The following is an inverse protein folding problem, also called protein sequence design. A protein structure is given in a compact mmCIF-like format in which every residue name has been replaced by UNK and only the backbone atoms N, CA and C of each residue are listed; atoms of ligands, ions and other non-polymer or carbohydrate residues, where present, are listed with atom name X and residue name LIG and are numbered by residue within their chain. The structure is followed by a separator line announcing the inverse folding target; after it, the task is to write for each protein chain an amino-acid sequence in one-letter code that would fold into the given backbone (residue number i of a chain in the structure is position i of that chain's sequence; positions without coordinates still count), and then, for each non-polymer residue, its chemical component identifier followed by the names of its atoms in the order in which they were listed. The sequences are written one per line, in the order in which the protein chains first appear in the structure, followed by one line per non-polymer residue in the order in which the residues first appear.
data_IF_345933725695
#
_entry.id   IF_345933725695
#
_cell.length_a   1.000
_cell.length_b   1.000
_cell.length_c   1.000
_cell.angle_alpha   90.00
_cell.angle_beta   90.00
_cell.angle_gamma   90.00
#
_symmetry.space_group_name_H-M   'P 1'
#
loop_
_entity.id
_entity.type
_entity.pdbx_description
1 polymer ?
#
# COMPACT_ATOMS: atom_id res chain seq x y z
N UNK A 1 2.09 18.40 -0.12
CA UNK A 1 2.86 17.11 -0.23
C UNK A 1 2.21 16.12 0.56
N UNK A 2 1.30 15.31 -0.32
CA UNK A 2 0.82 14.01 0.40
C UNK A 2 1.87 13.25 1.32
N UNK A 3 1.60 13.20 2.82
CA UNK A 3 2.00 12.45 3.55
C UNK A 3 1.87 11.06 2.98
N UNK A 4 2.34 10.15 2.35
CA UNK A 4 1.80 8.66 2.49
C UNK A 4 2.47 8.59 3.59
N UNK A 5 1.71 7.43 4.45
CA UNK A 5 2.05 6.90 5.78
C UNK A 5 2.67 4.89 5.03
N UNK A 6 4.01 4.80 5.70
CA UNK A 6 4.61 3.61 5.20
C UNK A 6 5.02 2.83 6.49
N UNK A 7 4.57 1.45 6.26
CA UNK A 7 5.46 0.91 7.43
C UNK A 7 6.97 0.71 7.23
N UNK A 8 7.66 1.06 8.44
CA UNK A 8 8.83 0.67 8.98
C UNK A 8 8.92 -0.61 10.10
N UNK A 9 10.02 -1.24 9.47
CA UNK A 9 10.02 -2.87 10.12
C UNK A 9 11.42 -2.75 9.72
N UNK A 10 11.82 -3.24 11.11
CA UNK A 10 13.50 -3.87 10.68
C UNK A 10 13.64 -5.35 10.01
N UNK A 11 14.36 -4.61 8.78
CA UNK A 11 14.83 -6.15 8.29
C UNK A 11 15.10 -7.16 8.78
N UNK A 12 16.42 -6.86 9.48
CA UNK A 12 16.86 -7.68 10.48
C UNK A 12 16.17 -9.06 11.44
N UNK A 13 15.00 -8.31 11.42
CA UNK A 13 14.33 -9.22 12.26
C UNK A 13 13.50 -10.48 11.37
N UNK A 14 13.46 -10.14 9.99
CA UNK A 14 12.44 -11.10 8.83
C UNK A 14 13.01 -12.83 9.78
N UNK A 15 12.11 -13.25 9.39
CA UNK A 15 10.66 -13.22 9.79
C UNK A 15 10.42 -12.81 11.17
N UNK A 16 9.67 -11.34 11.09
CA UNK A 16 8.92 -10.84 11.77
C UNK A 16 7.82 -10.48 11.60
N UNK A 17 6.85 -10.43 12.97
CA UNK A 17 5.52 -10.24 13.14
C UNK A 17 4.95 -8.99 14.31
N UNK A 18 4.33 -7.81 13.49
CA UNK A 18 4.57 -6.75 14.47
C UNK A 18 2.66 -6.56 14.37
N UNK A 19 2.19 -5.98 15.30
CA UNK A 19 1.08 -5.45 14.92
C UNK A 19 0.62 -4.03 14.57
N UNK A 20 -0.14 -3.41 13.50
CA UNK A 20 -0.23 -2.29 12.75
C UNK A 20 -1.84 -2.20 12.90
N UNK A 21 -1.95 -0.60 13.47
CA UNK A 21 -3.33 0.02 13.00
C UNK A 21 -3.75 0.63 11.94
N UNK A 22 -4.97 0.19 11.41
CA UNK A 22 -5.33 0.18 9.99
C UNK A 22 -6.28 1.20 10.45
N UNK A 23 -7.01 2.41 9.74
CA UNK A 23 -7.95 3.24 10.39
C UNK A 23 -8.63 3.07 12.30
N UNK A 24 -9.85 2.27 12.08
CA UNK A 24 -10.52 1.92 13.23
C UNK A 24 -9.98 0.90 13.87
N UNK A 25 -9.51 -0.18 12.65
CA UNK A 25 -8.73 -1.44 13.09
C UNK A 25 -7.37 -1.94 13.44
N UNK A 26 -6.83 -2.99 14.64
CA UNK A 26 -5.66 -3.38 14.85
C UNK A 26 -5.55 -4.72 14.16
N UNK A 27 -4.59 -4.81 12.75
CA UNK A 27 -4.31 -5.99 12.18
C UNK A 27 -3.03 -6.70 13.18
N UNK A 28 -2.84 -7.98 12.82
CA UNK A 28 -1.22 -8.37 12.98
C UNK A 28 -0.56 -8.62 11.74
N UNK A 29 -0.05 -7.91 11.60
CA UNK A 29 1.21 -8.18 10.12
C UNK A 29 2.15 -9.19 10.34
N UNK A 30 2.23 -10.37 9.58
CA UNK A 30 3.62 -10.86 9.32
C UNK A 30 4.71 -11.04 8.10
N UNK A 31 6.02 -10.32 8.54
CA UNK A 31 6.61 -10.39 6.81
C UNK A 31 7.81 -11.60 7.17
N UNK A 32 7.69 -12.38 5.81
CA UNK A 32 8.40 -13.83 6.18
C UNK A 32 9.16 -12.78 4.47
N UNK A 33 11.00 -13.60 4.54
CA UNK A 33 11.66 -13.38 3.44
C UNK A 33 12.11 -14.80 2.92
N UNK A 34 11.35 -15.21 1.53
CA UNK A 34 12.38 -16.55 0.56
C UNK A 34 13.40 -16.48 0.09
N UNK A 35 14.21 -16.68 0.72
CA UNK A 35 16.18 -16.60 0.74
C UNK A 35 16.60 -17.80 -0.58
N UNK A 36 15.12 -18.60 -0.80
CA UNK A 36 15.37 -19.61 -2.21
C UNK A 36 15.18 -18.66 -3.17
N UNK A 37 13.75 -17.77 -3.61
CA UNK A 37 13.60 -17.08 -4.45
C UNK A 37 13.96 -15.73 -4.31
N UNK A 38 14.38 -14.76 -3.56
CA UNK A 38 14.35 -13.37 -3.49
C UNK A 38 12.92 -12.74 -3.74
N UNK A 39 11.88 -12.80 -2.45
CA UNK A 39 10.75 -12.26 -2.42
C UNK A 39 10.51 -12.23 -1.06
N UNK A 40 9.83 -11.24 -0.75
CA UNK A 40 8.73 -11.60 0.34
C UNK A 40 7.64 -11.68 0.52
N UNK A 41 6.86 -12.27 1.47
CA UNK A 41 5.57 -12.49 1.82
C UNK A 41 4.65 -11.97 2.96
N UNK A 42 3.82 -11.90 2.89
CA UNK A 42 3.07 -11.08 3.54
C UNK A 42 2.08 -12.23 4.29
N UNK A 43 1.97 -12.28 5.64
CA UNK A 43 0.65 -12.77 6.39
C UNK A 43 -0.34 -11.81 7.48
N UNK A 44 -1.45 -12.04 6.73
CA UNK A 44 -2.19 -11.16 7.83
C UNK A 44 -3.27 -11.77 8.64
N UNK A 45 -3.05 -11.38 10.03
CA UNK A 45 -4.49 -11.52 10.65
C UNK A 45 -5.32 -10.86 11.37
N UNK A 46 -6.19 -10.86 11.89
CA UNK A 46 -7.57 -10.23 12.30
C UNK A 46 -6.64 -9.88 14.06
N UNK A 47 -7.30 -8.87 14.68
CA UNK A 47 -7.13 -8.68 16.38
C UNK A 47 -7.55 -9.92 16.76
N UNK A 48 -8.34 -10.19 16.75
CA UNK A 48 -8.51 -11.80 17.24
C UNK A 48 -7.92 -13.17 16.94
N UNK A 49 -7.01 -13.02 16.22
CA UNK A 49 -5.66 -13.54 15.90
C UNK A 49 -6.13 -14.95 14.66
N UNK A 50 -7.78 -14.28 14.00
CA UNK A 50 -8.13 -15.01 12.85
C UNK A 50 -6.99 -14.48 11.76
N UNK A 51 -6.59 -16.10 11.37
CA UNK A 51 -5.92 -15.87 9.84
C UNK A 51 -6.89 -15.26 8.74
N UNK A 52 -6.78 -14.07 8.03
CA UNK A 52 -7.09 -13.78 6.89
C UNK A 52 -6.41 -14.18 5.84
N UNK A 53 -5.22 -13.73 5.50
CA UNK A 53 -4.26 -14.39 4.24
C UNK A 53 -3.00 -14.84 5.11
N UNK A 54 -2.39 -15.55 4.16
CA UNK A 54 -1.03 -16.13 4.54
C UNK A 54 -0.20 -16.26 3.16
N UNK A 55 1.15 -15.74 3.13
CA UNK A 55 1.93 -16.11 2.60
C UNK A 55 1.17 -15.49 0.70
N UNK A 56 1.00 -13.70 0.87
CA UNK A 56 0.87 -13.15 0.11
C UNK A 56 1.91 -12.52 -0.16
N UNK A 57 2.22 -12.89 -2.02
CA UNK A 57 3.24 -12.62 -2.50
C UNK A 57 3.62 -10.79 -2.46
N UNK A 58 4.42 -10.02 -2.19
CA UNK A 58 4.60 -9.19 -2.44
C UNK A 58 5.49 -8.65 -3.07
N UNK A 59 4.61 -7.72 -4.38
CA UNK A 59 4.77 -7.39 -5.81
C UNK A 59 5.31 -6.09 -5.94
N UNK A 60 5.70 -5.44 -6.62
CA UNK A 60 6.69 -3.95 -6.67
C UNK A 60 4.69 -3.35 -7.55
N UNK A 61 4.46 -2.23 -7.22
CA UNK A 61 2.94 -1.48 -7.29
C UNK A 61 1.99 -2.60 -7.70
N UNK A 62 1.85 -3.33 -7.07
CA UNK A 62 0.62 -3.92 -6.69
C UNK A 62 -0.41 -3.86 -5.12
N UNK A 63 -0.88 -3.65 -4.91
CA UNK A 63 -1.95 -3.13 -3.66
C UNK A 63 -1.84 -5.19 -3.25
N UNK A 64 -1.25 -5.22 -1.59
CA UNK A 64 -1.59 -6.41 -1.38
C UNK A 64 -3.20 -6.56 -1.29
N UNK A 65 -3.39 -8.05 -1.17
CA UNK A 65 -4.56 -8.68 -1.05
C UNK A 65 -6.03 -8.18 -2.05
N UNK A 66 -5.09 -7.22 -3.47
CA UNK A 66 -6.24 -6.99 -4.70
C UNK A 66 -6.82 -8.24 -5.25
N UNK A 67 -6.22 -9.46 -5.12
CA UNK A 67 -7.35 -10.56 -5.76
C UNK A 67 -8.42 -11.21 -4.87
N UNK A 68 -8.21 -10.70 -3.52
CA UNK A 68 -9.33 -11.35 -2.37
C UNK A 68 -10.55 -10.12 -2.19
N UNK A 69 -11.44 -10.95 -2.24
CA UNK A 69 -12.56 -10.20 -1.76
C UNK A 69 -12.97 -11.02 -0.36
N UNK A 70 -12.53 -10.25 0.55
CA UNK A 70 -12.70 -10.86 2.45
C UNK A 70 -13.57 -9.25 3.13
N UNK A 71 -14.35 -9.61 3.72
CA UNK A 71 -15.06 -8.34 4.43
C UNK A 71 -14.07 -8.02 5.68
N UNK A 72 -13.42 -8.75 6.28
CA UNK A 72 -12.18 -8.60 7.45
C UNK A 72 -10.59 -8.16 6.74
N UNK A 73 -10.96 -7.75 5.24
CA UNK A 73 -9.41 -7.18 4.79
C UNK A 73 -9.28 -5.40 5.59
N UNK A 74 -8.46 -5.03 5.49
CA UNK A 74 -8.25 -3.33 5.78
C UNK A 74 -8.95 -2.93 5.03
N UNK A 75 -9.64 -1.75 5.39
CA UNK A 75 -10.02 -0.61 4.48
C UNK A 75 -9.22 -0.13 3.30
N UNK A 76 -7.87 0.58 4.17
CA UNK A 76 -6.64 1.13 3.37
C UNK A 76 -5.79 -0.29 2.53
N UNK A 77 -5.81 -0.03 1.40
CA UNK A 77 -4.53 -0.86 0.45
C UNK A 77 -3.48 -0.66 0.84
N UNK A 78 -2.28 -1.70 0.71
CA UNK A 78 -0.71 -1.85 1.24
C UNK A 78 -0.46 -1.91 -0.36
N UNK A 79 0.75 -1.07 -0.61
CA UNK A 79 1.03 -1.12 -1.63
C UNK A 79 3.00 -0.84 -1.79
N UNK A 80 3.52 -1.93 -2.05
CA UNK A 80 5.00 -1.66 -1.97
C UNK A 80 4.95 -0.97 -3.03
N UNK A 81 5.98 0.23 -3.37
CA UNK A 81 5.96 0.91 -3.69
C UNK A 81 7.57 1.65 -3.77
N UNK A 82 7.96 2.24 -4.97
CA UNK A 82 9.95 2.92 -5.22
C UNK A 82 9.34 3.97 -5.19
N UNK A 83 9.70 5.25 -4.31
CA UNK A 83 9.58 6.53 -5.12
C UNK A 83 10.43 7.29 -6.05
N UNK A 84 11.80 6.49 -6.30
CA UNK A 84 12.54 6.18 -7.59
C UNK A 84 11.99 5.79 -8.57
N UNK A 85 11.35 4.98 -8.91
CA UNK A 85 10.80 3.99 -10.11
C UNK A 85 11.93 3.43 -10.92
N UNK A 86 12.76 3.00 -9.87
CA UNK A 86 13.92 2.43 -10.53
C UNK A 86 13.89 1.29 -10.76
N UNK A 87 13.48 0.60 -9.49
CA UNK A 87 13.20 -0.83 -9.04
C UNK A 87 12.30 -1.81 -10.06
N UNK A 88 12.20 -2.78 -9.86
CA UNK A 88 11.87 -3.67 -10.87
C UNK A 88 10.88 -4.53 -10.10
N UNK A 89 11.31 -5.18 -8.82
CA UNK A 89 10.75 -6.25 -7.76
C UNK A 89 11.52 -5.53 -7.14
N UNK A 90 10.38 -6.48 -5.93
CA UNK A 90 10.42 -6.41 -4.11
C UNK A 90 12.24 -7.55 -3.90
N UNK A 91 13.10 -7.17 -3.57
CA UNK A 91 14.24 -8.30 -3.04
C UNK A 91 14.63 -7.74 -1.45
N UNK A 92 15.85 -8.35 -1.16
CA UNK A 92 16.45 -8.13 0.28
C UNK A 92 16.89 -6.42 0.09
N UNK A 93 18.08 -6.26 -0.82
CA UNK A 93 18.87 -5.33 -1.21
C UNK A 93 17.78 -4.33 -1.30
N UNK A 94 16.42 -4.12 -0.91
CA UNK A 94 15.85 -2.78 -2.19
C UNK A 94 15.14 -2.49 -0.94
N UNK A 95 14.20 -3.63 -0.18
CA UNK A 95 13.00 -3.14 0.80
C UNK A 95 13.56 -2.57 1.56
N UNK A 96 13.45 -1.57 2.32
CA UNK A 96 13.69 -0.95 3.45
C UNK A 96 14.48 -0.01 3.03
N UNK A 97 14.58 0.13 1.82
CA UNK A 97 16.24 1.11 1.30
C UNK A 97 15.32 2.16 0.17
N UNK A 98 14.91 1.21 -0.95
CA UNK A 98 14.63 2.14 -1.94
C UNK A 98 13.15 2.21 -2.26
N UNK A 99 12.32 0.76 -1.55
CA UNK A 99 10.69 0.15 -1.77
C UNK A 99 10.54 -0.04 -0.41
N UNK A 100 9.35 0.61 0.06
CA UNK A 100 8.71 0.76 1.11
C UNK A 100 6.96 0.27 1.18
N UNK A 101 6.57 -0.37 2.19
CA UNK A 101 5.71 -0.73 2.10
C UNK A 101 4.49 0.53 2.37
N UNK A 102 3.87 0.98 1.31
CA UNK A 102 2.48 2.43 1.57
C UNK A 102 1.60 1.90 1.83
N UNK A 103 0.75 2.75 3.02
CA UNK A 103 -0.55 2.60 2.97
C UNK A 103 -1.11 3.58 2.18
N UNK A 104 -1.99 2.88 1.40
CA UNK A 104 -3.05 3.63 0.17
C UNK A 104 -4.21 3.68 0.77
N UNK A 105 -4.50 4.65 2.43
CA UNK A 105 -5.76 5.25 2.79
C UNK A 105 -6.42 6.41 1.21
N UNK A 106 -6.49 6.26 0.57
CA UNK A 106 -7.33 6.78 -0.47
C UNK A 106 -8.89 6.23 -0.12
N UNK A 107 -9.38 6.96 0.93
CA UNK A 107 -10.74 7.29 0.64
C UNK A 107 -10.81 8.17 -0.29
N UNK A 108 -11.69 7.85 -0.94
CA UNK A 108 -12.06 8.85 -2.11
C UNK A 108 -12.08 10.39 -1.92
N UNK A 109 -11.83 11.08 -1.10
CA UNK A 109 -12.25 12.34 -0.92
C UNK A 109 -10.36 13.51 -1.73
N UNK A 110 -11.18 12.90 -2.80
CA UNK A 110 -10.35 13.45 -4.34
C UNK A 110 -11.50 14.69 -4.44
N UNK A 111 -11.03 15.59 -3.45
CA UNK A 111 -11.10 17.10 -2.80
C UNK A 111 -10.22 17.90 -3.82
N UNK A 112 -9.80 16.97 -4.90
CA UNK A 112 -9.03 18.54 -5.76
C UNK A 112 -10.23 18.49 -6.80
N UNK A 113 -10.78 20.32 -6.38
CA UNK A 113 -11.53 20.53 -7.04
C UNK A 113 -10.71 21.43 -8.27
N UNK A 114 -11.27 20.26 -9.53
CA UNK A 114 -10.33 20.55 -10.96
C UNK A 114 -10.92 22.11 -10.70
N UNK A 115 -10.46 23.67 -10.77
CA UNK A 115 -10.29 24.43 -11.44
C UNK A 115 -10.65 24.62 -12.70
N UNK A 116 -12.12 24.51 -12.78
CA UNK A 116 -12.80 24.39 -14.49
C UNK A 116 -12.83 25.86 -14.65
N UNK A 117 -11.60 26.82 -14.82
CA UNK A 117 -11.04 28.01 -15.31
C UNK A 117 -11.95 27.71 -17.15
N UNK A 118 -13.13 27.85 -17.22
CA UNK A 118 -13.62 27.80 -18.22
C UNK A 118 -13.44 29.86 -18.76
N UNK A 119 -12.29 30.20 -19.12
CA UNK A 119 -11.99 31.05 -19.97
C UNK A 119 -13.41 31.48 -20.92
N UNK A 120 -14.40 31.33 -20.94
CA UNK A 120 -15.64 31.68 -22.06
C UNK A 120 -15.29 32.76 -22.53
N UNK A 121 -14.15 32.85 -23.22
CA UNK A 121 -14.65 33.28 -24.22
C UNK A 121 -15.31 33.55 -25.41
N UNK A 122 -17.10 33.71 -24.94
CA UNK A 122 -18.15 33.51 -25.79
C UNK A 122 -18.18 35.00 -26.32
N UNK A 123 -17.73 35.33 -27.64
CA UNK A 123 -17.80 36.54 -28.94
C UNK A 123 -19.82 35.83 -29.37
N UNK A 124 -19.49 37.54 -28.85
CA UNK A 124 -20.76 38.18 -29.87
C UNK A 124 -21.99 37.73 -30.76
N UNK A 125 -22.96 37.04 -30.43
CA UNK A 125 -24.27 37.43 -31.49
C UNK A 125 -25.35 38.40 -31.25
N UNK A 126 -25.13 39.25 -32.03
CA UNK A 126 -26.28 40.23 -32.29
C UNK A 126 -27.72 39.34 -32.49
N UNK A 127 -28.50 40.16 -32.33
CA UNK A 127 -30.14 40.31 -32.66
C UNK A 127 -31.28 41.17 -32.64
#
# INVERSE_FOLDING_TARGET
MAKRDYIDFDKEEVPVVFDIDLEEDTFTMGINYNQTNDFFTVDLWDSEGNVIVLGEKMVLNRPLFDDLVDERLPGPSLVPMDEAGNEKRVSWDNFGVTVFLYIDDISDDSDDPIEDNLDYDGDDYDY
#
